data_IF_073604007336
#
_entry.id   IF_073604007336
#
_cell.length_a   1.000
_cell.length_b   1.000
_cell.length_c   1.000
_cell.angle_alpha   90.00
_cell.angle_beta   90.00
_cell.angle_gamma   90.00
#
_symmetry.space_group_name_H-M   'P 1'
#
loop_
_entity.id
_entity.type
_entity.pdbx_description
1 polymer ?
#
# COMPACT_ATOMS: atom_id res chain seq x y z
N UNK A 1 -10.95 14.57 -36.11
CA UNK A 1 -10.15 15.09 -34.45
C UNK A 1 -10.81 13.90 -33.50
N UNK A 2 -12.52 14.00 -33.47
CA UNK A 2 -13.15 13.37 -32.63
C UNK A 2 -12.80 11.49 -32.35
N UNK A 3 -12.20 10.93 -33.38
CA UNK A 3 -11.70 9.67 -33.27
C UNK A 3 -10.38 9.60 -32.82
N UNK A 4 -9.67 11.15 -32.86
CA UNK A 4 -7.83 10.18 -32.32
C UNK A 4 -8.32 10.66 -30.95
N UNK A 5 -9.29 12.27 -30.58
CA UNK A 5 -9.79 12.09 -29.01
C UNK A 5 -10.01 11.25 -28.37
N UNK A 6 -11.01 10.18 -28.46
CA UNK A 6 -11.39 9.24 -28.53
C UNK A 6 -10.40 7.56 -27.78
N UNK A 7 -9.71 7.62 -28.82
CA UNK A 7 -8.81 6.66 -28.76
C UNK A 7 -7.55 7.07 -27.72
N UNK A 8 -6.98 8.83 -28.14
CA UNK A 8 -6.09 9.39 -26.89
C UNK A 8 -6.68 8.65 -25.28
N UNK A 9 -7.89 9.60 -25.45
CA UNK A 9 -8.62 8.88 -23.81
C UNK A 9 -8.75 7.58 -23.27
N UNK A 10 -8.92 6.65 -24.32
CA UNK A 10 -8.68 5.43 -23.84
C UNK A 10 -7.92 4.87 -23.23
N UNK A 11 -6.90 5.00 -24.40
CA UNK A 11 -5.50 4.74 -23.88
C UNK A 11 -4.79 5.21 -22.68
N UNK A 12 -5.15 6.69 -22.46
CA UNK A 12 -4.27 7.33 -21.37
C UNK A 12 -5.08 6.37 -19.70
N UNK A 13 -6.58 5.99 -20.03
CA UNK A 13 -7.00 5.57 -18.87
C UNK A 13 -6.78 4.29 -18.52
N UNK A 14 -6.81 3.91 -19.73
CA UNK A 14 -6.22 2.87 -19.37
C UNK A 14 -4.58 2.60 -18.89
N UNK A 15 -3.63 3.38 -19.26
CA UNK A 15 -2.49 3.29 -18.80
C UNK A 15 -2.59 3.55 -17.31
N UNK A 16 -3.11 5.13 -16.78
CA UNK A 16 -3.46 5.61 -15.67
C UNK A 16 -3.96 4.14 -14.59
N UNK A 17 -4.41 3.11 -15.05
CA UNK A 17 -5.30 2.23 -14.47
C UNK A 17 -4.32 1.11 -14.02
N UNK A 18 -3.50 0.91 -15.05
CA UNK A 18 -1.98 -0.15 -14.66
C UNK A 18 -1.18 0.12 -13.75
N UNK A 19 -1.08 2.10 -14.02
CA UNK A 19 -0.53 2.53 -13.04
C UNK A 19 -0.67 2.55 -11.67
N UNK A 20 -2.40 2.39 -11.47
CA UNK A 20 -2.71 2.57 -10.07
C UNK A 20 -3.07 0.77 -9.68
N UNK A 21 -2.65 -0.04 -10.36
CA UNK A 21 -2.93 -1.09 -9.96
C UNK A 21 -0.86 -1.40 -9.96
N UNK A 22 -0.10 -1.19 -10.61
CA UNK A 22 1.34 -1.19 -9.89
C UNK A 22 1.57 -0.73 -8.45
N UNK A 23 0.84 0.62 -8.20
CA UNK A 23 1.12 1.50 -7.51
C UNK A 23 1.48 0.25 -6.03
N UNK A 24 0.48 -0.91 -6.20
CA UNK A 24 0.52 -2.26 -4.63
C UNK A 24 1.64 -2.77 -4.35
N UNK A 25 2.43 -3.18 -5.38
CA UNK A 25 3.82 -3.55 -5.83
C UNK A 25 4.59 -3.18 -4.49
N UNK A 26 4.93 -2.29 -4.37
CA UNK A 26 5.84 -1.44 -2.85
C UNK A 26 5.24 -2.37 -1.61
N UNK A 27 4.08 -2.43 -1.55
CA UNK A 27 3.49 -3.42 -0.14
C UNK A 27 4.02 -4.59 -0.48
N UNK A 28 3.81 -5.48 -1.55
CA UNK A 28 3.49 -6.62 -1.51
C UNK A 28 4.83 -7.16 -1.51
N UNK A 29 5.93 -5.98 -2.20
CA UNK A 29 7.39 -6.19 -1.80
C UNK A 29 7.78 -6.26 -0.85
N UNK A 30 7.14 -5.59 0.22
CA UNK A 30 7.63 -5.37 1.48
C UNK A 30 7.44 -6.98 1.97
N UNK A 31 5.36 -7.02 2.35
CA UNK A 31 5.37 -8.32 2.65
C UNK A 31 6.44 -10.03 2.10
N UNK A 32 6.79 -9.61 0.35
CA UNK A 32 7.60 -10.97 0.47
C UNK A 32 9.13 -10.60 0.77
N UNK A 33 9.50 -9.84 1.60
CA UNK A 33 11.01 -9.73 2.11
C UNK A 33 10.65 -9.88 3.43
N UNK A 34 9.70 -9.45 4.36
CA UNK A 34 9.59 -9.78 5.57
C UNK A 34 8.61 -11.15 5.95
N UNK A 35 8.56 -11.75 4.93
CA UNK A 35 7.56 -12.98 5.09
C UNK A 35 6.88 -12.74 6.16
N UNK A 36 5.69 -12.17 5.78
CA UNK A 36 4.88 -11.36 6.79
C UNK A 36 3.73 -10.72 6.28
N UNK A 37 2.73 -11.09 6.62
CA UNK A 37 1.52 -9.97 6.16
C UNK A 37 1.48 -8.84 7.24
N UNK A 38 2.41 -8.82 8.12
CA UNK A 38 2.05 -7.40 9.34
C UNK A 38 1.79 -6.02 8.94
N UNK A 39 2.40 -5.76 7.69
CA UNK A 39 2.39 -4.43 7.29
C UNK A 39 1.04 -4.44 6.37
N UNK A 40 0.33 -5.12 5.82
CA UNK A 40 -0.75 -5.38 5.36
C UNK A 40 -2.17 -6.14 5.93
N UNK A 41 -2.80 -5.89 7.02
CA UNK A 41 -3.23 -6.20 8.24
C UNK A 41 -4.38 -7.30 7.82
N UNK A 42 -5.14 -6.87 6.63
CA UNK A 42 -5.89 -7.85 5.89
C UNK A 42 -5.59 -7.93 4.49
N UNK A 43 -6.33 -9.35 4.02
CA UNK A 43 -5.94 -9.34 2.24
C UNK A 43 -7.33 -9.09 1.68
N UNK A 44 -8.23 -7.80 2.71
CA UNK A 44 -10.02 -7.42 1.77
C UNK A 44 -8.74 -6.41 0.73
N UNK A 45 -7.98 -5.70 0.67
CA UNK A 45 -7.88 -4.62 -0.32
C UNK A 45 -7.30 -5.52 -1.93
N UNK A 46 -6.00 -6.74 -1.34
CA UNK A 46 -6.22 -7.88 -2.33
C UNK A 46 -7.41 -8.19 -3.17
N UNK A 47 -8.05 -9.15 -2.08
CA UNK A 47 -9.32 -9.45 -2.54
C UNK A 47 -10.46 -8.91 -3.29
N UNK A 48 -10.80 -7.40 -2.80
CA UNK A 48 -11.51 -6.62 -3.48
C UNK A 48 -10.89 -5.70 -4.76
N UNK A 49 -9.56 -5.93 -4.98
CA UNK A 49 -8.96 -5.74 -6.15
C UNK A 49 -9.38 -7.56 -7.13
N UNK A 50 -9.35 -8.12 -6.89
CA UNK A 50 -9.90 -9.35 -7.58
C UNK A 50 -10.82 -9.00 -7.79
N UNK A 51 -12.14 -9.09 -7.11
CA UNK A 51 -13.54 -8.78 -7.50
C UNK A 51 -13.94 -7.28 -8.50
N UNK A 52 -13.20 -6.74 -8.08
CA UNK A 52 -13.02 -5.53 -8.56
C UNK A 52 -12.78 -5.57 -10.51
N UNK A 53 -11.75 -6.23 -10.60
CA UNK A 53 -11.24 -6.93 -11.82
C UNK A 53 -12.05 -7.32 -12.64
N UNK A 54 -12.78 -8.52 -12.13
CA UNK A 54 -13.67 -9.61 -12.81
C UNK A 54 -14.49 -8.88 -12.86
N UNK A 55 -15.46 -7.91 -11.83
CA UNK A 55 -16.51 -7.41 -12.16
C UNK A 55 -16.87 -6.53 -13.77
N UNK A 56 -15.85 -5.56 -13.53
CA UNK A 56 -15.31 -4.52 -14.76
C UNK A 56 -15.37 -5.26 -16.03
N UNK A 57 -13.91 -6.43 -15.59
CA UNK A 57 -14.15 -7.27 -17.21
C UNK A 57 -15.76 -7.97 -17.35
N UNK A 58 -16.25 -8.58 -16.83
CA UNK A 58 -17.48 -9.24 -17.18
C UNK A 58 -18.26 -8.01 -17.15
N UNK A 59 -18.48 -7.03 -16.97
CA UNK A 59 -19.44 -6.21 -17.56
C UNK A 59 -19.26 -5.31 -18.81
N UNK A 60 -17.50 -5.08 -19.02
CA UNK A 60 -17.14 -4.70 -20.43
C UNK A 60 -17.09 -5.97 -21.29
N UNK A 61 -17.11 -7.36 -21.42
CA UNK A 61 -17.27 -8.64 -22.31
C UNK A 61 -18.72 -8.13 -22.95
N UNK A 62 -20.35 -7.93 -21.60
CA UNK A 62 -21.47 -7.82 -21.81
C UNK A 62 -21.63 -6.85 -22.80
N UNK A 63 -20.94 -5.57 -22.21
CA UNK A 63 -21.14 -4.44 -23.49
C UNK A 63 -20.20 -4.16 -24.33
N UNK A 64 -19.28 -5.45 -25.32
CA UNK A 64 -18.57 -5.05 -26.25
C UNK A 64 -17.59 -4.05 -25.80
N UNK A 65 -16.65 -3.35 -24.65
CA UNK A 65 -16.10 -2.52 -24.10
C UNK A 65 -14.70 -3.53 -24.24
N UNK A 66 -13.82 -3.47 -25.82
CA UNK A 66 -12.31 -3.92 -25.76
C UNK A 66 -11.07 -3.05 -23.98
N UNK A 67 -11.61 -1.91 -24.49
CA UNK A 67 -10.62 -0.91 -23.25
C UNK A 67 -10.44 -0.70 -21.98
N UNK A 68 -12.36 -1.64 -21.57
CA UNK A 68 -12.63 -2.04 -20.04
C UNK A 68 -12.08 -3.21 -19.86
N UNK A 69 -12.59 -3.87 -20.78
CA UNK A 69 -11.96 -5.53 -20.61
C UNK A 69 -10.63 -5.91 -20.45
N UNK A 70 -9.79 -5.10 -21.59
CA UNK A 70 -7.91 -5.52 -21.70
C UNK A 70 -7.63 -4.54 -20.33
N UNK A 71 -8.18 -3.59 -20.11
CA UNK A 71 -7.32 -3.24 -18.76
C UNK A 71 -7.90 -3.67 -17.35
N UNK A 72 -8.89 -4.25 -17.21
CA UNK A 72 -9.17 -5.25 -16.02
C UNK A 72 -8.73 -6.79 -15.99
N UNK A 73 -8.44 -7.45 -17.17
CA UNK A 73 -7.14 -8.23 -17.50
C UNK A 73 -6.04 -7.98 -16.65
N UNK A 74 -5.37 -6.50 -17.33
CA UNK A 74 -4.06 -6.28 -16.51
C UNK A 74 -4.30 -6.36 -15.00
N UNK A 75 -5.38 -5.32 -14.86
CA UNK A 75 -5.59 -5.29 -12.99
C UNK A 75 -5.93 -6.85 -12.68
N UNK A 76 -6.35 -7.79 -13.05
CA UNK A 76 -6.66 -9.13 -12.62
C UNK A 76 -5.35 -9.85 -12.55
N UNK A 77 -4.51 -10.04 -13.47
CA UNK A 77 -3.07 -10.24 -13.62
C UNK A 77 -2.46 -9.59 -12.08
N UNK A 78 -2.42 -8.72 -12.10
CA UNK A 78 -1.58 -7.76 -10.96
C UNK A 78 -1.83 -8.25 -9.56
N UNK A 79 -3.71 -8.14 -9.47
CA UNK A 79 -4.03 -8.57 -8.20
C UNK A 79 -4.12 -10.42 -7.86
N UNK A 80 -3.88 -11.17 -8.60
CA UNK A 80 -3.82 -12.89 -8.58
C UNK A 80 -2.43 -12.68 -8.46
N UNK A 81 -1.02 -12.24 -8.99
CA UNK A 81 -0.06 -12.11 -8.51
C UNK A 81 -0.09 -11.93 -6.87
N UNK A 82 -0.34 -10.61 -6.41
CA UNK A 82 -0.54 -10.39 -4.93
C UNK A 82 -1.72 -11.23 -4.33
N UNK A 83 -2.51 -12.18 -4.62
CA UNK A 83 -3.32 -12.92 -3.76
C UNK A 83 -1.92 -13.89 -3.54
N UNK A 84 -1.27 -14.21 -4.53
CA UNK A 84 0.08 -15.49 -4.36
C UNK A 84 1.25 -15.15 -3.66
N UNK A 85 1.43 -13.96 -3.43
CA UNK A 85 2.54 -13.73 -2.68
C UNK A 85 1.91 -13.36 -1.53
N UNK A 86 0.50 -12.82 -1.11
CA UNK A 86 0.05 -12.42 0.35
C UNK A 86 -0.46 -13.74 1.22
N UNK A 87 -0.51 -15.10 0.32
CA UNK A 87 -1.30 -16.45 0.71
C UNK A 87 -0.08 -17.48 1.06
N UNK A 88 1.08 -17.25 0.34
CA UNK A 88 2.66 -17.43 0.39
C UNK A 88 3.28 -17.17 2.02
N UNK A 89 2.96 -15.96 2.67
CA UNK A 89 3.36 -15.57 3.25
C UNK A 89 2.17 -15.09 4.68
N UNK A 90 0.83 -15.24 4.70
CA UNK A 90 -0.04 -15.31 5.67
C UNK A 90 0.00 -16.21 6.71
N UNK A 91 0.06 -16.42 7.57
CA UNK A 91 0.23 -17.00 9.08
C UNK A 91 -0.99 -17.72 9.58
N UNK A 92 -2.15 -16.83 8.96
CA UNK A 92 -3.85 -17.63 9.75
C UNK A 92 -4.21 -18.17 7.92
N UNK A 93 -3.48 -19.27 7.39
CA UNK A 93 -4.47 -19.85 6.11
C UNK A 93 -5.53 -20.32 6.16
N UNK A 94 -6.12 -20.59 7.31
CA UNK A 94 -7.83 -21.17 7.54
C UNK A 94 -8.47 -20.11 7.28
N UNK A 95 -8.27 -18.92 7.96
CA UNK A 95 -9.38 -17.59 7.54
C UNK A 95 -8.95 -17.01 6.37
N UNK A 96 -7.80 -17.34 5.62
CA UNK A 96 -7.47 -16.36 4.43
C UNK A 96 -8.17 -17.21 3.11
N UNK A 97 -8.43 -18.67 3.41
CA UNK A 97 -8.97 -19.32 2.45
C UNK A 97 -10.21 -19.03 2.46
N UNK A 98 -11.28 -19.12 3.52
CA UNK A 98 -12.41 -19.20 3.95
C UNK A 98 -12.96 -17.38 3.13
N UNK A 99 -12.10 -16.71 3.10
CA UNK A 99 -12.27 -14.99 2.65
C UNK A 99 -12.13 -15.40 0.93
N UNK A 100 -11.14 -15.97 0.28
CA UNK A 100 -10.75 -16.55 -1.15
C UNK A 100 -11.96 -17.40 -0.93
N UNK A 101 -12.69 -17.95 -0.51
CA UNK A 101 -13.56 -19.02 -0.94
C UNK A 101 -15.24 -18.07 -1.27
N UNK A 102 -15.12 -17.36 -0.32
CA UNK A 102 -16.44 -16.70 -0.31
C UNK A 102 -16.38 -15.77 -1.34
N UNK A 103 -15.29 -14.84 -1.68
CA UNK A 103 -14.71 -13.92 -2.86
C UNK A 103 -15.13 -14.79 -4.42
N UNK A 104 -14.65 -15.95 -4.11
CA UNK A 104 -14.99 -16.69 -5.29
C UNK A 104 -16.16 -17.02 -5.58
N UNK A 105 -16.92 -17.77 -5.01
CA UNK A 105 -18.41 -17.90 -4.86
C UNK A 105 -19.57 -16.61 -5.13
N UNK A 106 -19.02 -15.68 -4.64
CA UNK A 106 -19.76 -14.32 -4.98
C UNK A 106 -19.41 -14.05 -6.48
N UNK A 107 -17.88 -14.05 -7.03
CA UNK A 107 -17.77 -14.16 -8.55
C UNK A 107 -18.16 -14.85 -9.42
N UNK A 108 -18.34 -16.51 -8.88
CA UNK A 108 -18.80 -17.10 -9.82
C UNK A 108 -20.37 -17.20 -10.06
N UNK A 109 -20.79 -16.64 -8.95
CA UNK A 109 -22.48 -16.55 -9.13
C UNK A 109 -22.43 -14.54 -10.00
N UNK A 110 -21.58 -14.24 -9.96
CA UNK A 110 -21.54 -12.74 -11.15
C UNK A 110 -21.38 -13.42 -12.38
N UNK A 111 -20.62 -13.86 -12.47
CA UNK A 111 -20.24 -14.91 -13.95
C UNK A 111 -20.91 -15.70 -14.50
N UNK A 112 -21.40 -16.52 -13.46
CA UNK A 112 -22.72 -17.39 -13.90
C UNK A 112 -24.11 -16.56 -14.48
N UNK A 113 -24.54 -15.66 -13.64
CA UNK A 113 -25.50 -14.94 -13.62
C UNK A 113 -25.82 -14.51 -15.35
N UNK A 114 -25.21 -14.05 -16.38
CA UNK A 114 -25.92 -13.79 -18.02
C UNK A 114 -26.04 -14.82 -18.79
N UNK A 115 -25.53 -16.23 -18.02
CA UNK A 115 -25.51 -17.32 -19.10
C UNK A 115 -26.63 -17.58 -18.55
N UNK A 116 -27.14 -17.83 -17.03
CA UNK A 116 -28.64 -18.31 -16.42
C UNK A 116 -29.69 -17.64 -16.92
N UNK A 117 -29.53 -16.18 -16.97
CA UNK A 117 -30.19 -14.93 -17.17
C UNK A 117 -30.98 -15.58 -19.25
N UNK A 118 -29.57 -15.30 -20.09
CA UNK A 118 -29.76 -15.73 -21.16
C UNK A 118 -31.20 -16.90 -21.35
N UNK A 119 -30.77 -18.17 -20.93
CA UNK A 119 -31.49 -19.25 -20.86
C UNK A 119 -32.69 -19.09 -20.37
N UNK A 120 -33.03 -18.54 -19.63
CA UNK A 120 -34.65 -17.93 -19.09
C UNK A 120 -34.59 -16.79 -20.17
N UNK A 121 -34.32 -16.44 -21.01
CA UNK A 121 -34.84 -15.55 -22.06
C UNK A 121 -34.58 -13.71 -21.55
N UNK A 122 -33.82 -13.55 -20.94
CA UNK A 122 -33.82 -12.19 -20.15
C UNK A 122 -33.59 -11.50 -21.00
N UNK A 123 -33.27 -9.92 -21.40
CA UNK A 123 -33.18 -9.22 -22.34
C UNK A 123 -31.46 -9.10 -21.96
N UNK A 124 -30.43 -8.88 -22.98
CA UNK A 124 -29.52 -8.72 -22.78
C UNK A 124 -28.95 -6.98 -21.93
N UNK A 125 -30.18 -6.12 -22.64
CA UNK A 125 -30.02 -4.72 -21.59
C UNK A 125 -30.12 -4.80 -20.31
N UNK A 126 -31.05 -5.64 -19.93
CA UNK A 126 -31.48 -6.00 -18.34
C UNK A 126 -30.27 -6.26 -17.73
N UNK A 127 -29.66 -7.57 -18.55
CA UNK A 127 -28.70 -7.97 -17.79
C UNK A 127 -27.09 -7.17 -18.29
N UNK A 128 -27.32 -6.70 -18.76
CA UNK A 128 -25.72 -5.39 -18.65
C UNK A 128 -26.08 -4.52 -17.30
N UNK A 129 -27.53 -3.98 -16.54
CA UNK A 129 -27.80 -3.09 -16.11
C UNK A 129 -27.32 -3.57 -14.78
N UNK A 130 -28.14 -5.16 -14.54
CA UNK A 130 -27.63 -5.27 -13.42
C UNK A 130 -26.44 -6.04 -13.17
N UNK A 131 -25.74 -6.10 -13.72
CA UNK A 131 -24.49 -6.43 -13.76
C UNK A 131 -23.43 -5.33 -13.76
N UNK A 132 -23.64 -4.09 -14.51
CA UNK A 132 -23.62 -2.72 -13.89
C UNK A 132 -23.82 -2.21 -12.63
N UNK A 133 -24.74 -2.44 -11.95
CA UNK A 133 -25.31 -2.14 -10.49
C UNK A 133 -24.08 -3.04 -9.80
N UNK A 134 -24.13 -3.77 -10.13
CA UNK A 134 -23.36 -4.88 -9.01
C UNK A 134 -22.14 -4.97 -8.58
N UNK A 135 -21.27 -4.41 -10.17
CA UNK A 135 -20.13 -3.54 -10.72
C UNK A 135 -20.02 -2.51 -9.90
N UNK A 136 -20.45 -1.98 -9.91
CA UNK A 136 -20.47 -0.59 -9.33
C UNK A 136 -20.55 -0.11 -7.93
N UNK A 137 -21.17 -1.87 -6.83
CA UNK A 137 -21.13 -1.56 -5.71
C UNK A 137 -19.84 -2.29 -4.92
N UNK A 138 -19.54 -3.40 -5.64
CA UNK A 138 -18.42 -4.19 -5.42
C UNK A 138 -17.12 -2.85 -5.41
N UNK A 139 -17.24 -1.91 -6.39
CA UNK A 139 -16.42 -1.03 -6.72
C UNK A 139 -16.28 0.05 -5.71
N UNK A 140 -17.79 0.30 -5.03
CA UNK A 140 -17.79 1.10 -3.85
C UNK A 140 -17.24 0.84 -2.72
N UNK A 141 -17.59 -0.63 -2.05
CA UNK A 141 -16.97 -0.99 -1.21
C UNK A 141 -15.76 -1.30 -1.01
N UNK A 142 -15.13 -0.80 -1.82
CA UNK A 142 -13.59 -0.86 -2.19
C UNK A 142 -12.66 0.63 -1.71
N UNK A 143 -13.71 1.66 -1.84
CA UNK A 143 -13.42 2.88 -1.23
C UNK A 143 -13.96 3.09 0.23
N UNK A 144 -14.48 1.95 0.80
CA UNK A 144 -14.16 2.40 2.25
C UNK A 144 -13.35 2.62 2.94
N UNK A 145 -12.55 1.94 2.90
CA UNK A 145 -10.86 2.18 3.33
C UNK A 145 -10.80 3.84 2.89
N UNK A 146 -10.06 4.50 2.11
CA UNK A 146 -10.14 6.04 1.93
C UNK A 146 -11.47 6.93 3.16
N UNK A 147 -12.29 6.71 2.58
CA UNK A 147 -13.04 7.24 3.69
C UNK A 147 -12.71 7.23 4.93
N UNK A 148 -12.79 6.38 5.51
CA UNK A 148 -12.19 5.69 7.23
C UNK A 148 -10.99 6.59 7.23
N UNK A 149 -10.12 6.71 6.38
CA UNK A 149 -8.47 7.79 6.47
C UNK A 149 -9.17 8.88 6.39
N UNK A 150 -10.01 9.34 5.73
CA UNK A 150 -10.48 10.93 5.72
C UNK A 150 -10.84 11.25 7.01
N UNK A 151 -11.88 10.77 7.90
CA UNK A 151 -12.70 10.87 8.86
C UNK A 151 -11.48 10.59 10.00
N UNK A 152 -10.62 9.85 10.05
CA UNK A 152 -8.90 9.94 10.68
C UNK A 152 -8.32 11.03 10.65
N UNK A 153 -8.07 11.29 9.50
CA UNK A 153 -7.18 12.75 9.31
C UNK A 153 -8.26 14.23 9.84
N UNK A 154 -9.80 14.31 9.86
CA UNK A 154 -10.65 15.17 10.09
C UNK A 154 -10.24 14.86 11.58
N UNK A 155 -10.62 14.20 12.52
CA UNK A 155 -10.45 13.82 13.70
C UNK A 155 -8.68 14.35 14.26
N UNK A 156 -7.88 14.21 14.14
CA UNK A 156 -6.63 13.68 14.40
C UNK A 156 -6.06 14.95 14.06
N UNK A 157 -6.60 15.82 12.61
CA UNK A 157 -5.98 17.43 11.96
C UNK A 157 -4.98 16.80 11.66
N UNK A 158 -4.37 15.71 10.85
CA UNK A 158 -2.86 15.92 10.87
C UNK A 158 -3.19 15.22 9.01
N UNK A 159 -2.49 14.89 7.98
CA UNK A 159 -2.88 14.26 6.91
C UNK A 159 -0.89 13.62 6.61
N UNK A 160 -0.02 13.25 7.62
CA UNK A 160 0.52 12.30 7.88
C UNK A 160 -0.04 10.83 6.78
N UNK A 161 -0.84 10.24 7.48
CA UNK A 161 -1.42 8.91 7.00
C UNK A 161 -1.71 9.15 5.99
N UNK A 162 -2.22 9.84 5.03
CA UNK A 162 -2.64 10.28 3.64
C UNK A 162 -1.42 9.89 2.43
N UNK A 163 -1.75 8.99 1.43
CA UNK A 163 -0.41 8.78 0.54
C UNK A 163 -0.45 9.35 -0.52
N UNK A 164 -0.03 10.93 -0.90
CA UNK A 164 -0.49 11.60 -1.11
C UNK A 164 -0.04 11.61 -2.97
N UNK A 165 0.35 11.04 -3.33
CA UNK A 165 1.06 10.66 -4.52
C UNK A 165 -0.05 9.44 -5.08
N UNK A 166 -0.61 8.57 -4.21
CA UNK A 166 -1.68 7.35 -5.26
C UNK A 166 -2.81 8.44 -4.83
N UNK A 167 -3.28 9.17 -4.35
CA UNK A 167 -4.47 10.06 -4.19
C UNK A 167 -4.34 10.90 -5.19
N UNK A 168 -3.40 11.71 -5.61
CA UNK A 168 -3.11 12.65 -6.59
C UNK A 168 -3.21 11.17 -8.24
N UNK A 169 -2.56 10.41 -8.29
CA UNK A 169 -2.50 9.44 -9.48
C UNK A 169 -3.79 8.95 -9.83
N UNK A 170 -4.92 8.28 -8.63
CA UNK A 170 -6.27 7.63 -8.13
C UNK A 170 -7.12 9.00 -8.57
N UNK A 171 -6.88 10.69 -8.72
CA UNK A 171 -7.69 11.43 -9.20
C UNK A 171 -7.61 11.91 -10.60
N UNK A 172 -6.23 11.39 -11.08
CA UNK A 172 -5.90 11.46 -12.69
C UNK A 172 -6.66 10.26 -13.16
N UNK A 173 -7.10 9.24 -12.99
CA UNK A 173 -7.57 7.89 -12.86
C UNK A 173 -8.90 8.10 -13.49
N UNK A 174 -9.37 8.77 -12.48
CA UNK A 174 -10.72 8.80 -12.06
C UNK A 174 -11.45 10.06 -13.19
N UNK A 175 -10.49 11.33 -13.53
CA UNK A 175 -11.00 12.06 -14.52
C UNK A 175 -10.76 11.23 -16.02
N UNK A 176 -9.82 10.45 -15.96
CA UNK A 176 -9.75 9.73 -17.60
C UNK A 176 -10.94 9.16 -17.60
N UNK A 177 -11.27 7.99 -16.61
CA UNK A 177 -12.31 7.17 -16.72
C UNK A 177 -13.86 7.74 -17.00
N UNK A 178 -13.80 8.82 -16.13
CA UNK A 178 -14.95 9.31 -16.32
C UNK A 178 -14.88 10.04 -17.60
N UNK A 179 -13.74 11.02 -18.55
CA UNK A 179 -13.87 11.42 -19.71
C UNK A 179 -14.18 10.15 -20.32
N UNK A 180 -13.77 9.17 -20.28
CA UNK A 180 -13.91 8.13 -20.90
C UNK A 180 -15.92 7.66 -21.15
N UNK A 181 -16.66 7.15 -19.65
CA UNK A 181 -17.27 6.83 -20.03
C UNK A 181 -18.43 8.34 -20.59
N UNK A 182 -18.59 9.40 -20.63
CA UNK A 182 -18.28 10.40 -20.87
C UNK A 182 -19.17 10.22 -22.28
N UNK A 183 -17.64 9.91 -23.12
CA UNK A 183 -17.47 9.54 -24.84
C UNK A 183 -17.75 8.31 -25.07
N UNK A 184 -18.29 7.44 -24.09
CA UNK A 184 -19.32 6.17 -24.57
C UNK A 184 -20.63 6.26 -23.75
N UNK A 185 -20.93 7.86 -23.22
CA UNK A 185 -22.52 7.84 -22.88
C UNK A 185 -22.93 6.75 -21.30
N UNK A 186 -21.83 6.15 -20.91
CA UNK A 186 -22.05 4.93 -20.04
C UNK A 186 -22.32 5.40 -18.50
N UNK A 187 -23.31 5.79 -17.68
CA UNK A 187 -23.67 5.89 -16.73
C UNK A 187 -22.82 5.36 -15.82
N UNK A 188 -22.62 3.80 -16.17
CA UNK A 188 -22.01 3.07 -14.50
C UNK A 188 -20.74 3.49 -14.63
N UNK A 189 -20.15 3.92 -15.63
CA UNK A 189 -18.51 4.41 -16.00
C UNK A 189 -18.52 5.83 -14.69
N UNK A 190 -18.87 6.72 -15.69
CA UNK A 190 -19.48 7.99 -15.44
C UNK A 190 -19.66 8.04 -13.43
N UNK A 191 -20.29 7.51 -12.97
CA UNK A 191 -21.35 7.86 -11.65
C UNK A 191 -20.23 7.40 -10.47
N UNK A 192 -19.28 6.50 -10.41
CA UNK A 192 -18.27 5.92 -9.53
C UNK A 192 -17.34 6.69 -9.74
N UNK A 193 -16.67 6.75 -10.73
CA UNK A 193 -15.25 7.95 -11.02
C UNK A 193 -15.66 9.41 -10.57
N UNK A 194 -17.00 9.47 -11.03
CA UNK A 194 -17.56 11.70 -10.55
C UNK A 194 -17.36 11.46 -8.93
N UNK A 195 -17.78 10.48 -8.20
CA UNK A 195 -18.21 9.96 -6.73
C UNK A 195 -16.52 9.92 -6.30
N UNK A 196 -15.86 9.04 -6.98
CA UNK A 196 -14.27 8.92 -6.65
C UNK A 196 -13.81 9.82 -6.50
N UNK A 197 -13.51 11.03 -7.96
CA UNK A 197 -12.76 12.04 -8.13
C UNK A 197 -13.32 13.13 -6.70
N UNK A 198 -14.80 13.55 -6.63
CA UNK A 198 -14.90 14.51 -5.58
C UNK A 198 -14.45 14.10 -4.47
N UNK A 199 -14.05 12.60 -3.84
CA UNK A 199 -13.59 11.91 -2.66
C UNK A 199 -12.09 12.38 -2.67
N UNK A 200 -11.51 12.18 -4.20
CA UNK A 200 -10.16 12.44 -4.03
C UNK A 200 -9.91 13.80 -3.90
N UNK A 201 -11.20 14.18 -4.54
CA UNK A 201 -11.02 16.24 -4.33
C UNK A 201 -10.75 16.80 -3.06
N UNK A 202 -11.63 15.92 -1.54
CA UNK A 202 -11.84 16.52 -0.98
C UNK A 202 -10.08 15.98 0.10
N UNK A 203 -9.85 15.01 -0.57
CA UNK A 203 -8.86 14.53 0.22
C UNK A 203 -7.34 15.16 -0.09
N UNK A 204 -7.44 15.67 -1.54
CA UNK A 204 -6.42 16.85 -1.57
C UNK A 204 -6.42 17.84 -1.22
N UNK A 205 -7.70 18.64 -0.56
CA UNK A 205 -8.37 19.54 -0.57
C UNK A 205 -7.87 19.60 1.39
N UNK A 206 -7.65 18.09 2.13
CA UNK A 206 -7.47 17.92 3.36
C UNK A 206 -6.15 18.31 3.61
N UNK A 207 -4.95 18.17 2.45
CA UNK A 207 -3.45 18.57 2.66
C UNK A 207 -3.28 19.71 2.56
N UNK A 208 -3.89 20.81 2.04
CA UNK A 208 -4.02 22.16 2.17
C UNK A 208 -4.16 23.01 3.50
N UNK A 209 -5.79 22.14 4.09
CA UNK A 209 -6.25 22.61 5.29
C UNK A 209 -5.12 22.07 6.42
N UNK A 210 -4.54 20.71 6.66
CA UNK A 210 -4.03 20.24 8.01
C UNK A 210 -2.55 19.94 7.33
N UNK A 211 -1.72 20.39 8.54
CA UNK A 211 -0.28 20.69 8.62
C UNK A 211 0.37 18.91 8.40
N UNK A 212 1.24 18.97 7.52
CA UNK A 212 1.83 17.30 7.73
C UNK A 212 3.19 17.52 8.50
N UNK A 213 3.02 16.89 9.95
CA UNK A 213 3.63 16.63 10.84
C UNK A 213 4.47 15.34 10.72
N UNK A 214 5.09 15.00 9.44
CA UNK A 214 6.57 14.14 9.08
C UNK A 214 6.07 13.74 7.95
N UNK A 215 7.62 12.90 7.64
CA UNK A 215 7.22 12.19 6.07
C UNK A 215 6.33 10.95 6.49
N UNK A 216 5.54 10.74 5.49
CA UNK A 216 4.65 9.41 5.07
C UNK A 216 5.68 8.25 5.41
N UNK A 217 5.47 7.33 6.04
CA UNK A 217 6.67 6.11 6.11
C UNK A 217 5.64 5.27 5.37
N UNK A 218 5.95 5.37 3.49
CA UNK A 218 5.67 3.92 2.93
C UNK A 218 6.44 3.24 3.46
N UNK A 219 6.01 1.92 3.27
CA UNK A 219 6.64 0.76 4.06
C UNK A 219 8.05 0.35 3.65
N UNK A 220 8.62 1.11 2.17
CA UNK A 220 10.09 1.50 1.91
C UNK A 220 11.06 1.99 3.23
N UNK A 221 10.14 2.49 3.74
CA UNK A 221 11.49 2.99 5.48
C UNK A 221 11.28 2.06 6.31
N UNK A 222 10.60 0.85 6.11
CA UNK A 222 10.73 -0.51 7.17
C UNK A 222 11.37 -1.30 6.03
N UNK A 223 12.20 -0.94 5.27
CA UNK A 223 13.08 -1.80 4.78
C UNK A 223 14.39 -2.08 5.42
N UNK A 224 15.34 -2.83 6.24
CA UNK A 224 15.99 -3.10 6.87
C UNK A 224 17.37 -2.51 6.78
N UNK A 225 17.52 -2.22 5.11
CA UNK A 225 18.75 -1.07 4.53
C UNK A 225 17.96 0.29 4.29
N UNK A 226 17.05 0.56 4.79
CA UNK A 226 17.17 2.30 4.34
C UNK A 226 17.16 2.66 5.93
N UNK A 227 17.15 1.90 7.17
CA UNK A 227 17.25 2.71 8.47
C UNK A 227 18.59 2.40 8.71
N UNK A 228 19.30 1.26 8.04
CA UNK A 228 20.54 1.41 7.86
C UNK A 228 21.41 3.15 7.36
N UNK A 229 21.00 2.99 5.85
CA UNK A 229 21.29 4.41 5.43
C UNK A 229 20.89 5.77 6.00
N UNK A 230 19.66 5.96 6.59
CA UNK A 230 19.06 7.10 7.78
C UNK A 230 20.01 7.14 8.73
N UNK A 231 20.25 5.95 9.64
CA UNK A 231 21.14 5.72 10.73
C UNK A 231 22.62 6.52 10.21
N UNK A 232 23.22 6.12 9.15
CA UNK A 232 24.74 6.49 8.77
C UNK A 232 24.56 7.89 8.23
N UNK A 233 23.49 8.36 7.64
CA UNK A 233 23.66 9.59 7.42
C UNK A 233 23.35 10.80 8.64
N UNK A 234 22.51 10.13 9.66
CA UNK A 234 22.33 10.70 10.76
C UNK A 234 23.48 10.70 11.86
N UNK A 235 24.24 9.35 11.43
CA UNK A 235 25.55 9.42 12.57
C UNK A 235 27.05 10.41 11.80
N UNK A 236 26.78 10.21 10.58
CA UNK A 236 27.64 11.31 9.68
C UNK A 236 27.28 12.87 9.54
N UNK A 237 26.06 13.28 9.86
CA UNK A 237 25.69 14.73 10.09
C UNK A 237 26.37 15.21 11.58
N UNK A 238 26.34 13.99 12.89
CA UNK A 238 26.55 14.46 13.81
C UNK A 238 27.92 14.38 14.05
N UNK A 239 28.63 13.73 13.44
CA UNK A 239 30.02 13.72 13.34
C UNK A 239 31.14 15.22 12.97
N UNK A 240 30.22 15.36 11.53
CA UNK A 240 30.52 16.76 11.27
C UNK A 240 30.79 17.84 12.59
N UNK A 241 29.89 18.01 12.74
CA UNK A 241 29.64 19.33 13.72
C UNK A 241 30.66 19.68 15.01
N UNK A 242 31.20 18.10 15.38
CA UNK A 242 32.17 18.52 16.27
C UNK A 242 33.45 18.72 15.87
N UNK A 243 33.81 18.18 14.55
CA UNK A 243 35.10 18.16 14.17
C UNK A 243 35.67 20.01 13.89
N UNK A 244 34.82 20.87 13.35
CA UNK A 244 34.71 22.26 13.08
C UNK A 244 35.73 22.66 14.15
N UNK A 245 35.42 23.09 15.44
CA UNK A 245 35.49 23.74 16.48
C UNK A 245 37.04 23.72 17.30
N UNK A 246 37.36 22.35 17.42
CA UNK A 246 38.74 21.94 18.32
C UNK A 246 40.26 22.59 17.42
N UNK A 247 39.85 22.79 15.58
CA UNK A 247 41.16 22.93 15.33
C UNK A 247 41.43 24.48 14.77
N UNK A 248 40.47 25.40 15.29
CA UNK A 248 40.99 26.96 15.10
C UNK A 248 41.29 27.47 16.40
N UNK A 249 41.52 26.63 17.71
CA UNK A 249 41.90 26.84 19.14
C UNK A 249 43.59 26.56 18.90
N UNK A 250 44.11 25.80 18.04
CA UNK A 250 45.05 24.96 18.04
C UNK A 250 46.48 25.88 17.35
N UNK A 251 46.26 26.51 16.59
CA UNK A 251 47.26 27.46 15.95
C UNK A 251 47.56 28.61 16.09
N UNK A 252 47.61 29.33 17.86
CA UNK A 252 48.61 30.13 17.79
C UNK A 252 48.48 30.17 19.57
N UNK A 253 49.64 29.77 19.39
CA UNK A 253 50.72 29.95 20.57
C UNK A 253 51.39 28.51 20.60
N UNK A 254 52.72 28.42 19.44
CA UNK A 254 53.84 27.91 19.92
C UNK A 254 54.95 28.43 20.05
N UNK A 255 55.76 29.03 21.52
CA UNK A 255 57.29 29.64 21.62
C UNK A 255 57.18 29.87 23.07
N UNK A 256 58.28 29.45 23.46
CA UNK A 256 59.17 28.76 23.84
C UNK A 256 59.75 27.91 25.41
N UNK A 257 60.32 27.30 24.99
CA UNK A 257 61.77 25.93 25.36
C UNK A 257 61.84 26.00 27.11
N UNK A 258 62.20 25.01 26.93
CA UNK A 258 63.06 23.97 27.95
C UNK A 258 62.45 23.84 29.38
N UNK A 259 62.61 22.29 29.68
CA UNK A 259 63.68 21.84 30.42
C UNK A 259 63.16 20.38 31.27
N UNK A 260 64.14 19.41 31.45
CA UNK A 260 64.41 18.18 31.74
C UNK A 260 64.27 17.95 33.49
N UNK A 261 64.40 17.06 33.68
CA UNK A 261 63.68 15.65 34.08
C UNK A 261 63.14 15.24 35.44
N UNK A 262 62.37 14.43 35.75
CA UNK A 262 62.50 13.47 36.80
C UNK A 262 60.96 12.28 36.88
N UNK A 263 60.98 11.56 36.89
CA UNK A 263 61.51 10.31 37.95
C UNK A 263 59.90 9.31 38.27
N UNK A 264 59.90 8.57 38.25
CA UNK A 264 59.55 6.85 38.94
C UNK A 264 57.60 7.46 39.39
N UNK A 265 57.04 6.62 39.77
CA UNK A 265 56.93 5.50 40.53
C UNK A 265 55.88 4.34 39.72
N UNK A 266 55.81 2.79 40.54
CA UNK A 266 55.18 2.13 39.94
C UNK A 266 53.85 1.86 40.82
N UNK A 267 53.29 0.27 40.29
CA UNK A 267 52.58 -0.65 41.45
C UNK A 267 51.42 -0.98 40.36
N UNK A 268 51.46 -1.84 39.73
CA UNK A 268 51.49 -3.53 40.23
C UNK A 268 49.91 -4.06 40.65
N UNK A 269 49.62 -4.67 39.55
CA UNK A 269 48.74 -6.52 40.45
C UNK A 269 47.65 -6.08 41.14
N UNK A 270 46.33 -7.18 41.15
CA UNK A 270 46.04 -8.48 40.05
C UNK A 270 44.42 -8.32 40.98
N UNK A 271 43.99 -9.69 40.57
CA UNK A 271 42.26 -9.81 40.22
C UNK A 271 41.84 -11.01 41.48
N UNK A 272 40.41 -11.48 41.00
CA UNK A 272 39.76 -13.01 41.32
C UNK A 272 38.22 -12.65 41.25
N UNK A 273 37.61 -12.94 40.24
CA UNK A 273 37.13 -14.22 40.06
C UNK A 273 35.93 -14.49 41.33
N UNK A 274 34.91 -15.53 41.51
CA UNK A 274 33.93 -16.49 41.60
C UNK A 274 33.03 -16.87 40.59
N UNK A 275 32.28 -18.10 40.42
CA UNK A 275 31.51 -18.80 39.81
C UNK A 275 30.41 -19.10 40.30
N UNK A 276 29.20 -20.16 39.65
CA UNK A 276 28.59 -21.04 40.27
C UNK A 276 27.46 -20.85 40.99
N UNK A 277 26.16 -20.86 40.79
CA UNK A 277 25.71 -22.71 39.97
C UNK A 277 23.90 -22.38 40.29
N UNK A 278 23.31 -22.99 39.22
CA UNK A 278 21.98 -22.74 39.52
C UNK A 278 21.49 -24.17 40.17
N UNK A 279 20.39 -25.38 40.84
CA UNK A 279 19.95 -26.01 39.61
C UNK A 279 18.16 -25.93 40.16
N UNK A 280 17.51 -26.46 39.38
CA UNK A 280 16.66 -27.57 38.84
C UNK A 280 14.93 -27.25 39.34
N UNK A 281 14.23 -28.23 38.26
CA UNK A 281 13.11 -28.43 38.50
C UNK A 281 12.10 -29.35 38.87
N UNK A 282 10.41 -28.98 39.08
CA UNK A 282 9.68 -29.95 39.52
C UNK A 282 8.66 -29.83 38.63
N UNK A 283 8.04 -31.01 38.23
CA UNK A 283 7.17 -31.78 37.07
C UNK A 283 5.93 -32.04 38.17
N UNK A 284 4.78 -32.09 37.83
CA UNK A 284 3.23 -32.71 38.44
C UNK A 284 2.05 -31.89 37.13
N UNK A 285 1.10 -33.57 37.73
CA UNK A 285 0.56 -33.08 35.99
C UNK A 285 -0.83 -33.41 36.42
N UNK A 286 -1.85 -32.84 35.29
CA UNK A 286 -3.05 -33.61 35.00
C UNK A 286 -4.77 -33.37 36.37
N UNK A 287 -5.82 -32.57 35.58
CA UNK A 287 -6.86 -33.38 35.72
C UNK A 287 -8.15 -32.53 34.76
N UNK A 288 -8.96 -34.04 34.31
CA UNK A 288 -10.15 -33.71 33.15
C UNK A 288 -11.36 -33.46 34.34
N UNK A 289 -12.66 -32.60 33.39
CA UNK A 289 -13.73 -32.28 33.41
C UNK A 289 -14.05 -31.69 31.90
#
# INVERSE_FOLDING_TARGET
MEALVVSVVRVLASLAACVLFASLLPEIRVVHQQKSTATMPSALPVLSMVANCVAWGLYGLLIEDFPLVATNIVGLTFSLFYLVVYYCHEANKGSLRLEILATTLVLAGLVAYPFVAAAEGVEDETVQDIVGVVTVAISAVMFGSPLVLVKRVIDERNTELLPLTMIVAGAVNCVLWLAYGLLRADSFVIVPNAVNLLLGVVQLGLFCVFPRSGAYDTVESATPGSKLKNVAEEDKATTTDAETEDELKRSTMTVETDDEPSAEEKIESRPSDVTVEQPSKVETAIEVH
#
